data_IF_044755601007
#
_entry.id   IF_044755601007
#
_cell.length_a   1.000
_cell.length_b   1.000
_cell.length_c   1.000
_cell.angle_alpha   90.00
_cell.angle_beta   90.00
_cell.angle_gamma   90.00
#
_symmetry.space_group_name_H-M   'P 1'
#
loop_
_entity.id
_entity.type
_entity.pdbx_description
1 polymer ?
#
# COMPACT_ATOMS: atom_id res chain seq x y z
N UNK A 1 24.97 -6.64 18.09
CA UNK A 1 25.79 -6.15 17.01
C UNK A 1 25.21 -4.52 17.08
N UNK A 2 26.18 -3.64 16.67
CA UNK A 2 25.81 -2.01 16.40
C UNK A 2 25.29 -2.05 15.27
N UNK A 3 23.63 -1.26 15.19
CA UNK A 3 23.32 -0.46 14.88
C UNK A 3 23.44 0.66 13.82
N UNK A 4 24.39 0.82 12.76
CA UNK A 4 24.86 1.44 12.21
C UNK A 4 23.48 3.06 11.99
N UNK A 5 23.69 4.30 12.63
CA UNK A 5 22.82 5.47 12.06
C UNK A 5 23.43 5.43 10.62
N UNK A 6 22.69 5.56 9.54
CA UNK A 6 22.96 5.39 8.50
C UNK A 6 23.16 7.05 7.87
N UNK A 7 22.68 8.06 8.58
CA UNK A 7 23.12 9.44 8.10
C UNK A 7 24.20 10.31 8.80
N UNK A 8 25.14 9.24 9.29
CA UNK A 8 26.63 9.37 9.62
C UNK A 8 27.69 9.08 8.68
N UNK A 9 27.11 7.94 7.53
CA UNK A 9 27.59 7.30 6.70
C UNK A 9 27.65 7.33 5.43
N UNK A 10 26.49 8.68 5.04
CA UNK A 10 26.22 9.13 3.90
C UNK A 10 27.42 9.83 3.16
N UNK A 11 28.19 10.07 2.12
CA UNK A 11 28.40 10.50 0.93
C UNK A 11 27.73 11.84 0.52
N UNK A 12 28.29 12.79 0.51
CA UNK A 12 27.43 14.24 -0.13
C UNK A 12 26.42 13.70 -1.39
N UNK A 13 26.94 12.19 -2.60
CA UNK A 13 26.44 12.27 -3.76
C UNK A 13 25.06 10.68 -2.66
N UNK A 14 25.60 10.22 -2.07
CA UNK A 14 24.26 9.56 -1.44
C UNK A 14 23.23 10.61 -0.96
N UNK A 15 23.46 11.78 -0.35
CA UNK A 15 22.87 12.63 0.07
C UNK A 15 21.53 13.22 -1.00
N UNK A 16 22.49 13.68 -2.52
CA UNK A 16 22.06 13.70 -3.16
C UNK A 16 20.69 12.69 -3.89
N UNK A 17 21.19 11.60 -4.10
CA UNK A 17 20.41 10.61 -4.62
C UNK A 17 19.08 10.40 -3.45
N UNK A 18 19.51 10.22 -2.08
CA UNK A 18 18.69 10.20 -1.02
C UNK A 18 17.17 11.46 -1.43
N UNK A 19 17.32 12.58 -1.33
CA UNK A 19 16.45 13.34 -1.82
C UNK A 19 15.90 13.82 -3.10
N UNK A 20 16.44 12.99 -4.09
CA UNK A 20 15.68 12.42 -5.02
C UNK A 20 14.84 11.51 -5.44
N UNK A 21 15.34 10.49 -4.29
CA UNK A 21 14.40 9.10 -4.33
C UNK A 21 13.07 9.23 -3.15
N UNK A 22 13.20 10.26 -2.46
CA UNK A 22 12.43 10.67 -1.33
C UNK A 22 11.58 11.95 -1.99
N UNK A 23 12.46 12.43 -2.66
CA UNK A 23 11.17 13.53 -3.16
C UNK A 23 10.04 12.45 -4.24
N UNK A 24 10.57 11.85 -5.20
CA UNK A 24 9.78 10.68 -5.94
C UNK A 24 9.14 10.73 -5.20
N UNK A 25 9.23 9.79 -4.15
CA UNK A 25 8.11 8.60 -3.48
C UNK A 25 7.05 9.77 -2.97
N UNK A 26 7.66 11.07 -2.21
CA UNK A 26 6.47 11.72 -1.96
C UNK A 26 5.43 12.01 -2.93
N UNK A 27 5.84 12.39 -4.55
CA UNK A 27 4.57 12.33 -5.74
C UNK A 27 4.08 11.01 -5.88
N UNK A 28 4.56 9.74 -5.67
CA UNK A 28 3.81 9.23 -5.71
C UNK A 28 2.79 8.45 -4.15
N UNK A 29 3.09 9.05 -3.17
CA UNK A 29 2.24 9.19 -1.87
C UNK A 29 1.20 10.08 -2.28
N UNK A 30 1.14 10.75 -2.94
CA UNK A 30 0.08 11.96 -3.05
C UNK A 30 -0.95 11.79 -4.48
N UNK A 31 -0.22 11.16 -5.73
CA UNK A 31 -1.09 10.26 -6.99
C UNK A 31 -1.12 8.76 -6.55
N UNK A 32 -1.10 8.09 -5.50
CA UNK A 32 -1.11 6.94 -5.38
C UNK A 32 -1.98 6.67 -3.86
N UNK A 33 -3.10 7.61 -3.80
CA UNK A 33 -3.99 6.96 -2.42
C UNK A 33 -4.54 5.84 -2.23
N UNK A 34 -4.73 4.78 -3.21
CA UNK A 34 -5.50 3.97 -3.52
C UNK A 34 -5.17 2.68 -4.49
N UNK A 35 -5.40 1.41 -4.45
CA UNK A 35 -4.57 0.53 -4.95
C UNK A 35 -5.02 0.63 -6.24
N UNK A 36 -5.59 1.31 -6.92
CA UNK A 36 -6.05 1.72 -8.44
C UNK A 36 -5.01 2.90 -9.05
N UNK A 37 -5.01 3.58 -7.83
CA UNK A 37 -4.47 4.70 -8.41
C UNK A 37 -3.10 4.33 -8.25
N UNK A 38 -2.19 3.47 -7.37
CA UNK A 38 -1.10 2.55 -7.24
C UNK A 38 -0.69 2.16 -8.53
N UNK A 39 -1.51 1.31 -9.07
CA UNK A 39 -1.65 0.17 -10.12
C UNK A 39 -1.49 1.39 -11.55
N UNK A 40 -2.28 2.01 -11.46
CA UNK A 40 -2.02 3.34 -12.42
C UNK A 40 -0.55 4.00 -12.21
N UNK A 41 -0.28 4.49 -11.80
CA UNK A 41 1.01 5.05 -11.80
C UNK A 41 2.45 4.14 -12.02
N UNK A 42 2.32 3.18 -11.21
CA UNK A 42 3.15 2.08 -11.59
C UNK A 42 3.24 1.47 -13.46
N UNK A 43 2.16 1.48 -13.84
CA UNK A 43 2.27 0.92 -15.27
C UNK A 43 2.23 1.95 -15.72
N UNK A 44 1.97 3.60 -15.57
CA UNK A 44 2.79 4.36 -16.18
C UNK A 44 4.28 5.04 -16.42
N UNK A 45 4.66 4.84 -14.84
CA UNK A 45 6.77 4.79 -15.17
C UNK A 45 7.07 3.24 -15.70
N UNK A 46 6.72 1.88 -15.62
CA UNK A 46 7.39 0.85 -16.28
C UNK A 46 6.97 0.80 -17.93
N UNK A 47 6.00 1.84 -18.01
CA UNK A 47 5.60 1.67 -19.49
C UNK A 47 6.77 2.39 -20.57
N UNK A 48 7.28 3.88 -19.90
CA UNK A 48 8.20 4.48 -19.95
C UNK A 48 9.40 4.28 -20.36
N UNK A 49 9.73 2.84 -19.64
CA UNK A 49 10.99 1.87 -19.21
C UNK A 49 10.79 0.94 -19.93
N UNK A 50 10.10 1.10 -21.16
CA UNK A 50 9.83 -0.08 -22.22
C UNK A 50 8.98 -1.77 -21.66
N UNK A 51 8.21 -1.22 -20.83
CA UNK A 51 7.96 -2.60 -20.35
C UNK A 51 6.57 -3.15 -21.35
N UNK A 52 6.22 -3.88 -21.82
CA UNK A 52 5.01 -4.00 -22.27
C UNK A 52 4.04 -5.06 -21.80
N UNK A 53 2.71 -4.56 -21.84
CA UNK A 53 1.78 -5.71 -21.12
C UNK A 53 1.56 -7.17 -21.64
N UNK A 54 2.04 -7.96 -20.95
CA UNK A 54 1.89 -9.22 -21.62
C UNK A 54 0.66 -9.92 -21.93
N UNK A 55 -0.51 -9.35 -21.98
CA UNK A 55 -1.68 -9.82 -23.06
C UNK A 55 -1.17 -9.15 -24.38
N UNK A 56 -0.11 -8.38 -24.30
CA UNK A 56 -0.11 -7.97 -25.84
C UNK A 56 1.23 -8.96 -26.80
N UNK A 57 1.91 -9.89 -25.59
CA UNK A 57 2.75 -10.10 -26.42
C UNK A 57 2.48 -11.65 -26.89
N UNK A 58 2.99 -11.61 -28.22
CA UNK A 58 2.89 -13.04 -29.25
C UNK A 58 3.90 -14.03 -29.60
N UNK A 59 5.01 -13.16 -29.45
CA UNK A 59 6.03 -13.49 -29.73
C UNK A 59 6.89 -14.08 -28.50
N UNK A 60 7.75 -14.99 -28.44
CA UNK A 60 8.92 -15.93 -27.88
C UNK A 60 9.83 -14.80 -26.69
N UNK A 61 9.26 -14.78 -25.48
CA UNK A 61 10.50 -13.67 -24.89
C UNK A 61 11.93 -14.04 -24.46
N UNK A 62 12.91 -13.35 -24.33
CA UNK A 62 14.22 -13.65 -24.13
C UNK A 62 14.99 -12.51 -22.88
N UNK A 63 16.25 -13.07 -22.93
CA UNK A 63 16.93 -11.91 -21.65
C UNK A 63 16.41 -11.09 -22.11
N UNK A 64 16.39 -9.67 -20.92
CA UNK A 64 16.20 -8.14 -21.11
C UNK A 64 14.54 -8.11 -21.88
N UNK A 65 13.87 -8.76 -21.98
CA UNK A 65 12.53 -8.16 -21.82
C UNK A 65 11.74 -8.02 -20.76
N UNK A 66 11.15 -6.95 -21.25
CA UNK A 66 10.60 -6.24 -19.76
C UNK A 66 9.06 -6.32 -20.12
N UNK A 67 8.21 -6.98 -19.11
CA UNK A 67 6.94 -7.23 -19.45
C UNK A 67 6.14 -6.52 -18.13
N UNK A 68 4.92 -6.74 -18.17
CA UNK A 68 4.11 -6.95 -16.53
C UNK A 68 2.57 -7.34 -17.29
N UNK A 69 1.66 -7.63 -15.83
CA UNK A 69 0.32 -7.94 -16.13
C UNK A 69 -0.32 -7.55 -15.06
N UNK A 70 -1.83 -6.96 -15.21
CA UNK A 70 -2.84 -6.40 -14.11
C UNK A 70 -3.71 -7.42 -13.96
N UNK A 71 -4.01 -7.43 -12.52
CA UNK A 71 -5.17 -8.41 -12.25
C UNK A 71 -6.33 -6.85 -11.75
N UNK A 72 -7.35 -6.95 -12.59
CA UNK A 72 -8.64 -5.91 -12.40
C UNK A 72 -8.40 -4.69 -11.76
N UNK A 73 -7.61 -4.10 -12.54
CA UNK A 73 -7.00 -2.66 -11.72
C UNK A 73 -6.17 -2.83 -10.70
N UNK A 74 -5.82 -3.59 -9.82
CA UNK A 74 -5.77 -3.45 -8.24
C UNK A 74 -4.70 -3.97 -7.97
N UNK A 75 -4.22 -5.08 -8.73
CA UNK A 75 -2.88 -5.45 -8.79
C UNK A 75 -1.84 -5.72 -9.61
N UNK A 76 -0.68 -5.59 -10.07
CA UNK A 76 0.32 -5.80 -10.88
C UNK A 76 1.65 -6.83 -10.69
N UNK A 77 1.70 -7.73 -11.48
CA UNK A 77 3.45 -7.98 -11.47
C UNK A 77 3.85 -7.75 -12.80
N UNK A 78 5.28 -7.32 -12.54
CA UNK A 78 6.13 -6.45 -13.23
C UNK A 78 7.55 -7.60 -13.42
N UNK A 79 8.23 -8.26 -14.99
CA UNK A 79 9.50 -8.90 -14.85
C UNK A 79 10.50 -8.64 -16.28
N UNK A 80 11.54 -8.26 -15.32
CA UNK A 80 12.56 -8.76 -16.30
C UNK A 80 13.58 -9.95 -16.35
N UNK A 81 13.26 -10.07 -17.58
CA UNK A 81 13.61 -11.74 -18.22
C UNK A 81 15.11 -11.53 -17.56
N UNK A 82 15.41 -12.71 -17.11
CA UNK A 82 16.96 -12.66 -16.82
C UNK A 82 17.81 -13.61 -18.00
N UNK A 83 18.90 -14.09 -18.00
CA UNK A 83 19.97 -14.77 -18.46
C UNK A 83 19.55 -16.41 -18.63
N UNK A 84 19.38 -16.60 -17.25
CA UNK A 84 18.76 -18.28 -16.47
C UNK A 84 17.87 -18.53 -17.04
N UNK A 85 17.06 -19.71 -17.21
CA UNK A 85 15.61 -20.28 -17.40
C UNK A 85 14.56 -19.72 -16.00
N UNK A 86 13.32 -19.58 -16.52
CA UNK A 86 12.48 -19.31 -15.23
C UNK A 86 12.12 -20.76 -14.64
N UNK A 87 12.94 -21.59 -14.63
CA UNK A 87 12.53 -22.74 -14.20
C UNK A 87 13.70 -23.12 -12.67
N UNK A 88 15.07 -22.28 -13.27
CA UNK A 88 16.02 -21.96 -11.87
C UNK A 88 15.54 -20.95 -11.06
N UNK A 89 14.24 -20.28 -11.08
CA UNK A 89 13.36 -19.19 -10.29
C UNK A 89 13.93 -18.23 -10.30
N UNK A 90 13.17 -16.96 -9.79
CA UNK A 90 13.12 -15.55 -9.94
C UNK A 90 13.49 -14.85 -8.37
N UNK A 91 14.09 -13.72 -8.71
CA UNK A 91 14.38 -13.01 -7.36
C UNK A 91 12.97 -12.10 -7.36
N UNK A 92 12.34 -11.71 -6.32
CA UNK A 92 10.95 -11.48 -6.42
C UNK A 92 11.08 -10.39 -5.05
N UNK A 93 10.47 -9.02 -5.76
CA UNK A 93 9.71 -8.15 -4.31
C UNK A 93 8.23 -7.69 -4.32
N UNK A 94 7.94 -8.27 -3.67
CA UNK A 94 6.74 -8.10 -3.30
C UNK A 94 6.19 -7.44 -1.66
N UNK A 95 5.10 -6.49 -2.50
CA UNK A 95 4.53 -5.51 -1.41
C UNK A 95 3.18 -5.28 -1.54
N UNK A 96 2.16 -5.13 -0.70
CA UNK A 96 0.76 -4.19 -0.82
C UNK A 96 0.31 -2.87 -0.97
N UNK A 97 -0.08 -2.55 -1.75
CA UNK A 97 -0.67 -1.26 -1.75
C UNK A 97 -1.97 -0.28 -1.37
N UNK A 98 -1.95 -1.26 -0.95
CA UNK A 98 -4.01 -1.19 -0.38
C UNK A 98 -3.42 -0.62 1.06
N UNK A 99 -4.17 0.18 1.87
CA UNK A 99 -4.18 0.82 2.98
C UNK A 99 -5.57 0.74 3.53
N UNK A 100 -5.32 0.62 5.04
CA UNK A 100 -6.49 1.12 6.20
C UNK A 100 -7.02 2.61 5.82
N UNK A 101 -8.49 2.62 5.95
CA UNK A 101 -9.15 3.62 5.03
C UNK A 101 -10.88 3.78 5.86
N UNK A 102 -11.42 4.23 5.08
CA UNK A 102 -12.99 4.24 4.92
C UNK A 102 -13.55 4.06 3.65
N UNK A 103 -14.39 2.92 3.59
CA UNK A 103 -15.11 2.61 1.94
C UNK A 103 -16.45 3.13 2.27
N UNK A 104 -17.03 4.16 0.84
CA UNK A 104 -18.17 4.33 1.15
C UNK A 104 -19.09 2.70 0.88
N UNK A 105 -20.55 2.96 1.50
CA UNK A 105 -21.39 1.71 1.16
C UNK A 105 -22.00 1.74 0.06
N UNK A 106 -22.84 0.47 -0.48
CA UNK A 106 -23.44 0.65 -1.92
C UNK A 106 -24.87 1.63 -2.02
N UNK A 107 -25.63 1.24 -0.64
CA UNK A 107 -26.21 2.49 -0.84
C UNK A 107 -26.53 3.53 0.20
N UNK A 108 -25.29 4.61 0.14
CA UNK A 108 -24.87 5.27 0.89
C UNK A 108 -25.24 6.66 1.76
N UNK A 109 -25.92 7.07 0.40
CA UNK A 109 -26.38 8.65 0.27
C UNK A 109 -27.82 8.94 1.26
N UNK A 110 -28.07 9.76 2.29
CA UNK A 110 -29.20 9.44 3.30
C UNK A 110 -28.81 11.09 3.72
N UNK A 111 -29.93 11.50 3.91
CA UNK A 111 -29.97 13.34 4.95
C UNK A 111 -30.80 12.92 6.37
N UNK A 112 -30.25 13.38 7.36
CA UNK A 112 -31.43 13.70 8.55
C UNK A 112 -30.81 15.09 9.29
N UNK A 113 -31.87 15.66 9.38
CA UNK A 113 -32.34 17.04 9.85
C UNK A 113 -31.17 17.77 9.22
N UNK A 114 -31.37 18.13 8.33
CA UNK A 114 -30.54 19.01 6.66
C UNK A 114 -29.37 18.84 6.75
N UNK A 115 -29.01 18.04 7.25
CA UNK A 115 -27.87 17.52 6.72
C UNK A 115 -27.48 16.51 5.85
N UNK A 116 -26.45 16.05 4.67
CA UNK A 116 -26.41 14.95 3.96
C UNK A 116 -25.46 14.28 4.31
N UNK A 117 -25.44 13.04 4.07
CA UNK A 117 -24.39 12.08 4.76
C UNK A 117 -23.91 10.92 3.55
N UNK A 118 -22.87 11.00 3.56
CA UNK A 118 -22.53 9.26 3.03
C UNK A 118 -22.34 7.85 3.89
N UNK A 119 -22.99 6.96 4.19
CA UNK A 119 -22.83 5.95 5.30
C UNK A 119 -21.54 5.14 4.53
N UNK A 120 -20.84 4.77 5.68
CA UNK A 120 -19.54 4.34 5.46
C UNK A 120 -19.06 2.76 6.52
N UNK A 121 -18.40 2.08 5.77
CA UNK A 121 -17.63 0.94 6.53
C UNK A 121 -15.93 1.07 6.69
N UNK A 122 -15.80 0.64 7.73
CA UNK A 122 -13.92 1.05 7.78
C UNK A 122 -13.70 -0.11 7.32
N UNK A 123 -11.68 0.04 6.52
CA UNK A 123 -10.92 -1.21 5.97
C UNK A 123 -9.81 -1.37 6.51
N UNK A 124 -9.42 -2.48 6.88
CA UNK A 124 -8.67 -2.61 7.79
C UNK A 124 -8.24 -2.64 9.40
N UNK A 125 -7.08 -2.48 9.77
CA UNK A 125 -7.61 -2.45 11.31
C UNK A 125 -6.82 -0.71 11.74
N UNK A 126 -7.78 -0.31 11.91
CA UNK A 126 -7.85 0.71 12.31
C UNK A 126 -8.23 1.28 13.74
N UNK A 127 -7.84 2.31 14.49
CA UNK A 127 -8.46 3.34 15.66
C UNK A 127 -9.07 4.43 15.18
N UNK A 128 -10.48 4.14 15.07
CA UNK A 128 -11.65 4.81 14.71
C UNK A 128 -11.91 6.08 15.19
N UNK A 129 -10.93 6.27 16.71
CA UNK A 129 -11.35 7.51 16.83
C UNK A 129 -9.98 8.65 16.18
N UNK A 130 -9.06 8.22 15.68
CA UNK A 130 -8.21 9.02 14.91
C UNK A 130 -8.71 9.42 13.40
N UNK A 131 -9.65 9.04 13.18
CA UNK A 131 -10.41 8.82 11.57
C UNK A 131 -11.50 10.25 12.01
N UNK A 132 -11.88 10.31 13.07
CA UNK A 132 -12.81 11.72 13.24
C UNK A 132 -12.00 13.20 12.89
N UNK A 133 -13.13 13.94 12.90
CA UNK A 133 -12.45 15.66 12.79
C UNK A 133 -11.44 15.92 11.67
N UNK A 134 -10.71 15.31 10.89
CA UNK A 134 -10.10 15.52 9.56
C UNK A 134 -10.22 15.70 8.63
N UNK A 135 -9.57 16.50 8.20
CA UNK A 135 -10.29 16.76 6.37
C UNK A 135 -9.85 15.50 5.64
N UNK A 136 -10.92 15.27 5.19
CA UNK A 136 -11.04 13.82 4.16
C UNK A 136 -11.28 14.05 2.96
N UNK A 137 -10.68 12.76 2.38
CA UNK A 137 -11.09 13.27 0.32
C UNK A 137 -11.76 11.99 0.19
N UNK A 138 -12.26 12.04 -1.37
CA UNK A 138 -12.97 10.68 -1.61
C UNK A 138 -12.26 10.86 -3.34
N UNK A 139 -11.69 9.24 -2.99
CA UNK A 139 -10.89 8.69 -4.31
C UNK A 139 -12.19 7.20 -4.74
N UNK A 140 -11.72 7.17 -6.25
CA UNK A 140 -12.02 6.03 -6.68
C UNK A 140 -13.11 5.68 -7.87
N UNK A 141 -13.87 4.74 -8.46
CA UNK A 141 -14.52 4.98 -9.66
C UNK A 141 -15.78 4.79 -9.51
N UNK A 142 -16.79 5.16 -10.33
CA UNK A 142 -17.91 4.72 -10.71
C UNK A 142 -17.94 3.57 -12.06
N UNK A 143 -18.44 2.80 -11.92
CA UNK A 143 -19.33 2.18 -13.05
C UNK A 143 -20.06 1.91 -13.73
N UNK A 144 -20.55 2.63 -14.84
CA UNK A 144 -22.08 2.71 -15.16
C UNK A 144 -22.41 1.13 -15.95
N UNK A 145 -23.61 0.98 -15.88
CA UNK A 145 -24.05 -0.02 -16.43
C UNK A 145 -23.94 -0.03 -17.97
N UNK A 146 -23.20 0.99 -18.70
CA UNK A 146 -22.76 0.85 -20.18
C UNK A 146 -21.37 0.52 -20.34
N UNK A 147 -20.90 0.61 -19.17
CA UNK A 147 -19.31 -0.02 -19.09
C UNK A 147 -18.62 1.04 -18.82
N UNK A 148 -18.74 2.64 -18.80
CA UNK A 148 -18.46 3.96 -18.72
C UNK A 148 -18.01 3.71 -17.64
N UNK A 149 -16.47 4.44 -17.31
CA UNK A 149 -15.93 4.29 -16.31
C UNK A 149 -15.22 5.87 -15.71
N UNK A 150 -16.23 6.13 -14.87
CA UNK A 150 -15.99 7.63 -14.34
C UNK A 150 -14.91 7.52 -12.71
N UNK A 151 -13.88 8.26 -12.92
CA UNK A 151 -12.76 8.54 -11.67
C UNK A 151 -13.55 9.78 -11.44
N UNK A 152 -13.13 9.51 -9.64
CA UNK A 152 -13.68 10.25 -8.58
C UNK A 152 -12.52 10.68 -7.60
N UNK A 153 -12.15 11.81 -7.87
CA UNK A 153 -11.08 12.36 -7.17
C UNK A 153 -11.42 13.77 -6.72
N UNK A 154 -12.11 13.55 -4.94
CA UNK A 154 -12.04 14.88 -4.62
C UNK A 154 -11.84 15.21 -3.15
N UNK A 155 -11.18 16.51 -3.27
CA UNK A 155 -10.51 17.02 -1.49
C UNK A 155 -9.04 17.27 -1.93
N UNK A 156 -8.29 17.05 -2.79
CA UNK A 156 -6.83 16.75 -3.40
C UNK A 156 -6.13 18.50 -3.64
N UNK A 157 -6.67 18.79 -4.39
CA UNK A 157 -6.70 20.33 -4.95
C UNK A 157 -7.06 21.38 -4.49
N UNK A 158 -6.12 22.55 -4.11
CA UNK A 158 -6.30 23.72 -3.04
C UNK A 158 -7.44 24.18 -3.16
N UNK A 159 -8.95 24.36 -4.59
CA UNK A 159 -9.87 24.98 -4.63
C UNK A 159 -11.24 23.47 -4.42
N UNK A 160 -10.59 22.18 -3.88
CA UNK A 160 -11.58 21.36 -4.25
C UNK A 160 -12.32 21.29 -2.59
N UNK A 161 -13.44 20.92 -2.87
CA UNK A 161 -13.83 21.01 -1.04
C UNK A 161 -13.53 19.54 -0.62
N UNK A 162 -13.61 19.48 1.17
CA UNK A 162 -13.00 18.47 1.90
C UNK A 162 -14.29 17.96 2.60
N UNK A 163 -13.77 16.63 3.43
CA UNK A 163 -14.98 16.09 3.86
C UNK A 163 -14.67 16.14 5.50
N UNK A 164 -15.88 15.50 6.18
CA UNK A 164 -15.37 15.45 7.69
C UNK A 164 -16.37 13.98 8.16
N UNK A 165 -15.86 13.38 9.02
CA UNK A 165 -16.43 12.63 10.06
C UNK A 165 -16.51 13.13 11.36
N UNK A 166 -17.94 13.83 11.67
CA UNK A 166 -17.96 14.32 12.85
C UNK A 166 -17.61 13.90 13.98
N UNK A 167 -17.04 14.68 15.04
CA UNK A 167 -17.69 13.83 17.13
C UNK A 167 -18.19 14.79 17.82
N UNK A 168 -18.37 14.32 19.02
CA UNK A 168 -19.47 15.15 19.78
C UNK A 168 -18.22 15.80 20.35
N UNK A 169 -18.50 17.51 20.96
CA UNK A 169 -17.89 18.50 21.28
C UNK A 169 -17.49 17.65 22.65
N UNK A 170 -16.54 18.06 23.42
CA UNK A 170 -15.98 17.98 24.64
C UNK A 170 -17.25 17.98 25.39
N UNK A 171 -18.07 18.75 26.00
CA UNK A 171 -18.94 19.63 26.97
C UNK A 171 -20.50 18.60 26.95
N UNK A 172 -20.25 18.12 25.82
CA UNK A 172 -21.56 16.58 25.58
C UNK A 172 -21.04 15.35 25.91
N UNK A 173 -19.49 15.43 25.74
CA UNK A 173 -19.21 13.96 25.58
C UNK A 173 -18.66 12.69 26.67
N UNK A 174 -19.80 13.50 28.11
CA UNK A 174 -19.33 12.64 29.07
C UNK A 174 -19.88 11.01 29.02
N UNK A 175 -20.69 10.77 28.60
CA UNK A 175 -20.66 9.49 28.97
C UNK A 175 -20.05 8.79 27.30
N UNK A 176 -19.57 9.21 26.31
CA UNK A 176 -18.57 9.21 25.40
C UNK A 176 -17.23 8.64 25.66
N UNK A 177 -16.85 9.58 27.04
CA UNK A 177 -15.48 9.15 27.18
C UNK A 177 -15.67 8.36 28.24
N UNK A 178 -16.56 7.89 29.13
CA UNK A 178 -16.68 6.55 29.41
C UNK A 178 -16.22 5.11 29.14
N UNK A 179 -16.35 5.78 28.03
CA UNK A 179 -16.17 3.73 26.93
C UNK A 179 -14.95 3.81 26.74
N UNK A 180 -14.64 2.64 26.32
CA UNK A 180 -13.31 1.93 26.54
C UNK A 180 -12.97 2.77 24.79
N UNK A 181 -11.83 3.13 24.46
CA UNK A 181 -11.11 3.22 23.38
C UNK A 181 -11.42 2.96 22.16
N UNK A 182 -11.64 1.44 22.00
CA UNK A 182 -12.01 0.60 20.77
C UNK A 182 -13.98 1.21 20.52
N UNK A 183 -14.73 1.28 21.04
CA UNK A 183 -15.89 2.01 21.76
C UNK A 183 -16.51 3.49 21.49
N UNK A 184 -15.20 4.06 21.48
CA UNK A 184 -15.60 5.32 21.98
C UNK A 184 -15.63 5.99 20.43
N UNK A 185 -15.74 5.48 19.22
CA UNK A 185 -16.11 6.17 18.04
C UNK A 185 -16.95 4.69 17.73
N UNK A 186 -18.11 4.37 17.44
CA UNK A 186 -18.65 3.49 16.93
C UNK A 186 -18.95 3.37 15.29
N UNK A 187 -18.30 2.29 14.56
CA UNK A 187 -18.43 2.05 13.34
C UNK A 187 -19.53 2.71 12.66
N UNK A 188 -20.47 2.67 12.74
CA UNK A 188 -21.66 3.04 12.34
C UNK A 188 -21.80 4.25 12.69
N UNK A 189 -21.05 5.25 13.26
CA UNK A 189 -20.70 6.28 13.36
C UNK A 189 -19.48 7.41 12.61
N UNK A 190 -19.10 6.56 11.66
CA UNK A 190 -17.92 6.73 10.46
C UNK A 190 -18.81 7.73 8.88
N UNK A 191 -20.04 7.91 9.29
CA UNK A 191 -20.56 8.66 7.59
C UNK A 191 -19.65 9.82 8.03
N UNK A 192 -19.55 10.25 6.04
CA UNK A 192 -19.18 11.51 5.92
C UNK A 192 -20.15 12.40 5.62
N UNK A 193 -19.70 13.49 6.32
CA UNK A 193 -20.28 14.54 6.10
C UNK A 193 -20.07 15.34 4.91
N UNK A 194 -21.19 15.18 3.63
CA UNK A 194 -20.90 15.96 2.52
C UNK A 194 -21.85 16.91 1.86
N UNK A 195 -22.93 17.33 3.05
CA UNK A 195 -23.79 18.65 2.40
C UNK A 195 -24.37 19.31 3.73
N UNK A 196 -24.82 20.37 3.66
CA UNK A 196 -25.96 21.08 4.24
C UNK A 196 -26.95 21.90 3.40
N UNK A 197 -26.64 22.10 2.11
CA UNK A 197 -27.35 23.53 1.74
C UNK A 197 -28.68 22.51 0.81
N UNK A 198 -29.54 23.14 1.01
CA UNK A 198 -30.92 22.70 0.42
C UNK A 198 -30.98 22.95 -1.46
N UNK A 199 -31.31 22.20 -2.28
CA UNK A 199 -31.86 22.52 -3.46
C UNK A 199 -32.63 24.01 -3.60
N UNK A 200 -32.15 24.82 -4.17
CA UNK A 200 -32.77 26.06 -4.58
C UNK A 200 -33.76 25.91 -5.01
N UNK A 201 -34.96 26.57 -5.03
CA UNK A 201 -36.22 26.01 -5.62
C UNK A 201 -36.39 26.80 -7.02
N UNK A 202 -36.42 25.83 -7.78
CA UNK A 202 -37.33 26.60 -9.22
C UNK A 202 -38.26 27.27 -9.01
N UNK A 203 -39.08 28.51 -9.05
CA UNK A 203 -40.28 29.31 -9.09
C UNK A 203 -41.54 27.80 -10.08
N UNK A 204 -41.95 27.62 -8.80
CA UNK A 204 -43.34 26.82 -9.26
C UNK A 204 -43.31 25.32 -8.72
N UNK A 205 -42.34 24.95 -7.80
CA UNK A 205 -42.30 23.53 -7.30
C UNK A 205 -42.63 23.79 -5.75
N UNK A 206 -43.69 22.70 -4.81
CA UNK A 206 -44.58 22.46 -4.26
C UNK A 206 -43.25 22.58 -2.93
N UNK A 207 -43.44 22.72 -1.32
CA UNK A 207 -42.91 23.50 -0.66
C UNK A 207 -42.37 23.00 0.46
N UNK A 208 -42.75 21.30 0.13
CA UNK A 208 -42.77 19.76 0.89
C UNK A 208 -41.08 19.12 -0.02
N UNK A 209 -40.63 19.01 -0.53
CA UNK A 209 -39.38 18.45 -0.87
C UNK A 209 -38.74 17.72 0.22
N UNK A 210 -39.20 16.63 0.79
CA UNK A 210 -38.04 15.73 1.90
C UNK A 210 -36.99 15.84 1.33
N UNK A 211 -36.26 15.36 2.03
CA UNK A 211 -34.47 15.77 1.43
C UNK A 211 -33.67 16.17 0.55
N UNK A 212 -33.74 17.64 0.57
CA UNK A 212 -34.14 18.97 -0.07
C UNK A 212 -32.00 18.88 -0.16
N UNK A 213 -31.42 18.97 0.75
CA UNK A 213 -30.19 19.24 0.75
C UNK A 213 -29.51 17.62 0.10
N UNK A 214 -30.11 16.28 -0.02
CA UNK A 214 -29.88 14.90 -0.28
C UNK A 214 -29.98 15.51 -1.96
N UNK A 215 -31.17 16.00 -2.40
CA UNK A 215 -31.39 15.93 -3.93
C UNK A 215 -30.62 17.00 -4.17
N UNK A 216 -29.72 18.01 -3.21
CA UNK A 216 -28.70 19.15 -3.98
C UNK A 216 -27.18 18.17 -3.72
N UNK A 217 -27.10 17.86 -3.67
CA UNK A 217 -26.05 17.07 -2.78
C UNK A 217 -25.87 15.82 -4.39
N UNK A 218 -26.88 14.89 -5.01
CA UNK A 218 -27.28 14.46 -6.38
C UNK A 218 -27.35 15.28 -7.38
N UNK A 219 -27.77 16.55 -7.12
CA UNK A 219 -27.32 17.97 -8.32
C UNK A 219 -26.02 17.90 -8.45
N UNK A 220 -24.85 18.02 -7.69
CA UNK A 220 -24.07 18.45 -7.82
C UNK A 220 -23.28 17.06 -8.50
N UNK A 221 -23.38 15.71 -7.96
CA UNK A 221 -22.84 14.95 -8.37
C UNK A 221 -23.47 14.12 -9.86
N UNK A 222 -24.73 14.78 -10.03
CA UNK A 222 -24.82 14.67 -11.75
C UNK A 222 -24.26 15.71 -12.68
N UNK A 223 -24.08 17.11 -11.93
CA UNK A 223 -23.47 17.82 -12.94
C UNK A 223 -22.38 17.85 -13.27
N UNK A 224 -21.23 17.18 -12.26
CA UNK A 224 -20.32 16.85 -12.42
C UNK A 224 -19.19 16.09 -12.37
N UNK A 225 -20.00 15.02 -12.31
CA UNK A 225 -19.23 13.96 -11.94
C UNK A 225 -20.35 12.65 -13.46
N UNK A 226 -21.80 13.11 -13.98
CA UNK A 226 -22.31 12.33 -14.74
C UNK A 226 -22.81 11.14 -13.78
N UNK A 227 -22.75 11.37 -12.28
CA UNK A 227 -23.66 10.33 -11.76
C UNK A 227 -24.86 10.33 -11.52
N UNK A 228 -25.67 9.35 -11.32
CA UNK A 228 -26.95 8.80 -10.78
C UNK A 228 -26.84 8.11 -9.12
N UNK A 229 -27.69 8.37 -8.63
CA UNK A 229 -28.03 7.49 -7.25
C UNK A 229 -27.45 6.21 -7.44
N UNK A 230 -28.28 5.37 -8.53
CA UNK A 230 -28.23 4.02 -8.91
C UNK A 230 -26.79 3.34 -9.04
N UNK A 231 -25.96 4.63 -9.49
CA UNK A 231 -24.82 3.92 -9.73
C UNK A 231 -23.43 3.92 -8.86
N UNK A 232 -24.30 4.12 -7.46
CA UNK A 232 -23.52 3.99 -5.88
C UNK A 232 -23.52 2.10 -6.05
N UNK A 233 -24.41 1.88 -6.57
CA UNK A 233 -24.29 0.15 -6.57
C UNK A 233 -23.18 -0.61 -7.10
N UNK A 234 -22.36 0.05 -8.49
CA UNK A 234 -21.17 -0.13 -8.88
C UNK A 234 -20.00 0.61 -9.01
N UNK A 235 -19.86 1.74 -7.82
CA UNK A 235 -19.04 2.32 -7.30
C UNK A 235 -17.64 2.02 -6.52
N UNK A 236 -16.38 1.85 -6.58
CA UNK A 236 -15.78 1.97 -5.12
C UNK A 236 -15.00 3.18 -4.95
N UNK A 237 -15.55 3.69 -4.01
CA UNK A 237 -15.01 4.85 -4.06
C UNK A 237 -14.29 4.95 -2.00
N UNK A 238 -13.71 5.30 -1.85
CA UNK A 238 -12.17 5.08 -0.81
C UNK A 238 -12.06 6.56 -0.22
N UNK A 239 -12.48 6.92 1.07
CA UNK A 239 -12.57 7.93 1.86
C UNK A 239 -10.64 8.08 3.01
N UNK A 240 -9.87 9.02 2.42
CA UNK A 240 -8.47 8.87 2.96
C UNK A 240 -8.02 10.23 3.41
N UNK A 241 -7.08 10.23 3.84
CA UNK A 241 -7.11 11.76 4.38
C UNK A 241 -6.44 12.82 3.47
N UNK A 242 -7.10 13.96 3.46
CA UNK A 242 -7.06 14.78 2.46
C UNK A 242 -5.76 15.67 2.50
N UNK A 243 -4.68 15.76 1.81
CA UNK A 243 -3.73 16.52 2.11
C UNK A 243 -2.09 15.70 1.09
N UNK A 244 -1.44 16.44 1.06
CA UNK A 244 0.17 15.93 0.69
C UNK A 244 0.44 15.03 1.81
N UNK A 245 1.80 14.40 1.32
CA UNK A 245 2.71 14.21 1.94
C UNK A 245 3.90 15.09 2.32
N UNK A 246 4.54 15.08 3.27
CA UNK A 246 5.66 16.82 3.98
C UNK A 246 6.34 16.09 4.96
N UNK A 247 7.46 16.65 4.58
CA UNK A 247 8.99 16.67 5.30
C UNK A 247 8.40 16.90 6.84
N UNK A 248 8.97 15.91 7.31
CA UNK A 248 8.50 15.96 9.14
C UNK A 248 9.69 16.18 9.77
N UNK A 249 9.83 16.88 11.33
CA UNK A 249 10.90 17.18 11.74
C UNK A 249 11.64 18.41 11.40
N UNK A 250 11.82 19.72 12.25
CA UNK A 250 13.06 20.63 11.97
C UNK A 250 13.82 20.60 11.00
N UNK A 251 14.46 19.00 11.10
CA UNK A 251 15.74 18.84 10.22
C UNK A 251 15.31 17.98 8.87
N UNK A 252 14.07 17.98 8.78
CA UNK A 252 13.49 17.34 7.45
C UNK A 252 13.62 15.89 7.34
N UNK A 253 14.11 15.33 8.08
CA UNK A 253 14.68 13.84 7.70
C UNK A 253 13.58 12.56 8.06
N UNK A 254 12.41 13.18 7.97
CA UNK A 254 11.20 12.12 7.84
C UNK A 254 10.26 12.53 6.68
N UNK A 255 9.12 12.15 6.57
CA UNK A 255 8.48 11.72 5.54
C UNK A 255 7.02 11.55 6.68
N UNK A 256 5.83 12.56 6.63
CA UNK A 256 4.62 12.68 7.07
C UNK A 256 3.95 12.43 6.02
N UNK A 257 2.85 11.14 5.83
CA UNK A 257 2.05 11.25 4.74
C UNK A 257 0.98 9.95 5.02
N UNK A 258 -0.14 9.61 4.45
CA UNK A 258 -0.85 8.81 4.50
C UNK A 258 -0.80 7.23 3.70
N UNK A 259 -0.90 6.28 4.37
CA UNK A 259 -0.27 5.03 3.64
C UNK A 259 0.65 4.51 3.19
N UNK A 260 1.68 4.84 3.99
CA UNK A 260 3.16 4.57 4.12
C UNK A 260 3.49 2.97 4.06
N UNK A 261 2.57 2.30 4.92
CA UNK A 261 1.66 0.88 5.25
C UNK A 261 0.84 0.95 4.19
N UNK A 262 1.37 0.15 2.73
CA UNK A 262 3.06 -0.31 2.82
C UNK A 262 3.59 -0.13 1.45
N UNK A 263 2.82 1.72 0.89
CA UNK A 263 3.34 2.26 -0.50
C UNK A 263 5.05 2.28 -0.05
N UNK A 264 5.85 2.62 1.01
CA UNK A 264 7.03 2.40 1.66
C UNK A 264 7.47 1.65 0.66
N UNK A 265 7.20 0.36 1.00
CA UNK A 265 8.44 -1.10 0.15
C UNK A 265 7.45 -1.48 -1.31
N UNK A 266 6.73 -0.75 -1.58
CA UNK A 266 5.95 -0.99 -2.39
C UNK A 266 6.55 0.27 -3.92
N UNK A 267 7.31 1.26 -3.57
CA UNK A 267 7.58 2.05 -4.71
C UNK A 267 9.04 2.10 -4.38
N UNK A 268 9.67 2.20 -2.95
CA UNK A 268 10.86 1.82 -3.33
C UNK A 268 11.51 0.34 -3.84
N UNK A 269 10.09 -0.48 -3.98
CA UNK A 269 10.68 -2.04 -4.64
C UNK A 269 10.72 -1.28 -6.20
N UNK A 270 9.49 -0.80 -6.77
CA UNK A 270 9.66 -0.31 -8.01
C UNK A 270 10.34 0.70 -8.55
N UNK A 271 11.37 1.67 -7.58
CA UNK A 271 12.02 2.13 -8.24
C UNK A 271 13.43 1.55 -7.96
N UNK A 272 13.71 0.32 -7.46
CA UNK A 272 14.49 -0.66 -7.46
C UNK A 272 14.78 -1.13 -9.19
N UNK A 273 13.51 -1.92 -9.32
CA UNK A 273 12.78 -2.69 -10.72
C UNK A 273 13.13 -1.75 -11.69
N UNK A 274 12.93 -0.34 -11.72
CA UNK A 274 13.05 0.25 -12.81
C UNK A 274 14.65 0.87 -13.12
N UNK A 275 15.63 0.76 -11.91
CA UNK A 275 16.95 0.58 -12.18
C UNK A 275 17.87 -0.60 -12.01
N UNK A 276 17.20 -1.77 -12.48
CA UNK A 276 17.76 -2.55 -12.66
C UNK A 276 18.01 -2.66 -14.25
N UNK A 277 18.86 -3.43 -14.75
CA UNK A 277 19.10 -3.86 -16.24
C UNK A 277 20.44 -5.32 -16.16
N UNK A 278 20.22 -5.62 -17.15
CA UNK A 278 21.14 -7.40 -17.16
C UNK A 278 21.07 -8.24 -15.95
N UNK A 279 20.23 -9.25 -15.44
CA UNK A 279 19.68 -9.62 -14.61
C UNK A 279 20.37 -11.13 -14.93
N UNK A 280 21.10 -11.95 -14.24
CA UNK A 280 21.28 -13.45 -14.02
C UNK A 280 19.59 -14.02 -14.19
N UNK A 281 19.29 -14.25 -12.50
CA UNK A 281 17.73 -14.39 -12.82
C UNK A 281 16.68 -13.46 -13.16
N UNK A 282 15.64 -14.33 -13.84
CA UNK A 282 15.01 -13.05 -13.87
C UNK A 282 14.21 -12.47 -12.75
N UNK A 283 13.82 -11.14 -13.18
CA UNK A 283 13.68 -10.24 -11.44
C UNK A 283 11.67 -9.93 -11.73
N UNK A 284 11.11 -10.26 -10.38
CA UNK A 284 10.00 -9.79 -10.36
C UNK A 284 9.65 -8.73 -9.74
N UNK A 285 8.74 -7.81 -9.72
CA UNK A 285 8.05 -6.53 -8.43
C UNK A 285 6.48 -7.04 -8.83
N UNK A 286 6.20 -7.49 -7.18
CA UNK A 286 4.71 -7.58 -7.74
C UNK A 286 4.22 -6.87 -6.13
N UNK A 287 2.97 -6.40 -6.39
CA UNK A 287 2.27 -5.07 -5.76
C UNK A 287 1.05 -5.61 -5.74
N UNK A 288 0.25 -5.78 -4.72
CA UNK A 288 -0.96 -6.87 -4.68
C UNK A 288 -1.89 -5.94 -3.73
N UNK A 289 -3.05 -5.84 -3.39
CA UNK A 289 -4.51 -5.40 -3.10
C UNK A 289 -4.97 -6.62 -1.57
N UNK A 290 -5.60 -6.16 -1.09
CA UNK A 290 -6.40 -6.58 -0.08
C UNK A 290 -5.39 -7.10 1.00
N UNK A 291 -3.68 -7.04 1.36
CA UNK A 291 -3.52 -7.34 2.77
C UNK A 291 -4.00 -7.06 3.82
N UNK A 292 -4.85 -5.84 4.11
CA UNK A 292 -5.12 -5.32 5.12
C UNK A 292 -6.20 -5.95 5.71
N UNK A 293 -6.92 -6.73 4.85
CA UNK A 293 -8.38 -7.58 5.24
C UNK A 293 -7.39 -9.09 5.18
N UNK A 294 -6.53 -9.16 5.40
CA UNK A 294 -6.29 -10.80 5.10
C UNK A 294 -5.53 -11.65 3.79
N UNK A 295 -5.49 -10.63 2.82
CA UNK A 295 -5.26 -11.32 1.03
C UNK A 295 -5.98 -11.53 0.20
N UNK A 296 -7.44 -12.07 0.96
CA UNK A 296 -8.28 -12.96 0.23
C UNK A 296 -9.17 -12.29 -0.40
N UNK A 297 -9.50 -13.05 -1.77
CA UNK A 297 -10.15 -12.46 -3.38
C UNK A 297 -9.56 -12.28 -4.35
N UNK A 298 -9.91 -11.82 -5.70
CA UNK A 298 -8.98 -12.24 -6.79
C UNK A 298 -8.10 -10.96 -6.43
N UNK A 299 -8.10 -10.36 -6.24
CA UNK A 299 -6.89 -9.34 -6.44
C UNK A 299 -5.75 -9.36 -5.06
N UNK A 300 -5.78 -10.03 -4.12
CA UNK A 300 -5.09 -10.45 -2.68
C UNK A 300 -4.33 -11.14 -3.78
N UNK A 301 -3.85 -11.33 -2.29
CA UNK A 301 -1.72 -12.44 -2.71
C UNK A 301 -2.11 -13.85 -2.45
N UNK A 302 -3.67 -14.33 -2.45
CA UNK A 302 -4.10 -15.57 -2.34
C UNK A 302 -5.08 -16.14 -3.27
N UNK A 303 -4.77 -15.36 -4.57
CA UNK A 303 -5.26 -15.11 -5.64
C UNK A 303 -4.44 -16.16 -6.70
N UNK A 304 -5.17 -16.74 -7.71
CA UNK A 304 -3.81 -17.62 -8.62
C UNK A 304 -3.38 -16.53 -9.17
N UNK A 305 -3.58 -15.68 -9.45
CA UNK A 305 -3.03 -14.42 -10.25
C UNK A 305 -1.35 -14.37 -10.55
N UNK A 306 -0.55 -14.08 -9.64
CA UNK A 306 0.88 -14.69 -9.74
C UNK A 306 1.15 -16.06 -10.46
N UNK A 307 0.57 -17.10 -9.89
CA UNK A 307 1.04 -18.23 -10.28
C UNK A 307 0.50 -18.59 -12.00
N UNK A 308 -0.54 -17.68 -12.56
CA UNK A 308 -1.08 -17.81 -14.14
C UNK A 308 -0.11 -17.00 -14.78
N UNK A 309 0.22 -15.94 -14.16
CA UNK A 309 1.46 -14.45 -15.24
C UNK A 309 2.63 -15.81 -15.46
N UNK A 310 3.08 -16.48 -14.38
CA UNK A 310 4.77 -17.43 -14.23
C UNK A 310 4.15 -18.38 -14.98
N UNK A 311 2.91 -19.34 -15.29
CA UNK A 311 2.72 -20.16 -16.14
C UNK A 311 3.01 -19.10 -17.94
N UNK A 312 2.21 -18.13 -18.26
CA UNK A 312 1.85 -17.81 -19.36
C UNK A 312 3.83 -17.17 -19.45
N UNK A 313 4.72 -16.57 -18.57
CA UNK A 313 6.14 -16.43 -18.54
C UNK A 313 7.09 -17.59 -19.55
N UNK A 314 6.59 -18.97 -18.21
CA UNK A 314 7.14 -20.29 -18.94
C UNK A 314 6.76 -20.81 -20.37
N UNK A 315 5.80 -20.45 -20.72
CA UNK A 315 5.12 -20.98 -22.08
C UNK A 315 5.79 -19.55 -23.27
N UNK A 316 6.07 -18.68 -22.67
CA UNK A 316 6.77 -17.69 -23.63
C UNK A 316 8.16 -17.63 -24.09
N UNK A 317 8.54 -18.29 -22.84
CA UNK A 317 10.15 -18.23 -22.36
C UNK A 317 10.85 -20.09 -23.12
N UNK A 318 10.26 -20.99 -22.80
CA UNK A 318 10.46 -22.12 -22.55
C UNK A 318 9.82 -23.16 -23.34
N UNK A 319 8.53 -22.85 -23.43
CA UNK A 319 7.26 -23.91 -23.90
C UNK A 319 6.73 -24.11 -23.05
N UNK A 320 4.92 -24.51 -23.42
CA UNK A 320 4.50 -24.39 -22.03
C UNK A 320 4.67 -26.67 -21.31
N UNK A 321 4.80 -26.09 -19.72
CA UNK A 321 4.99 -26.96 -18.90
C UNK A 321 4.34 -27.07 -17.77
N UNK A 322 4.04 -27.28 -17.16
CA UNK A 322 3.35 -27.61 -15.22
C UNK A 322 4.40 -27.71 -14.70
N UNK A 323 5.26 -28.46 -15.37
CA UNK A 323 6.38 -28.97 -14.02
C UNK A 323 7.38 -27.51 -14.11
N UNK A 324 7.64 -27.21 -15.04
CA UNK A 324 8.76 -26.10 -14.86
C UNK A 324 7.73 -24.58 -14.43
N UNK A 325 6.60 -24.66 -14.87
CA UNK A 325 5.77 -23.53 -13.51
C UNK A 325 6.20 -23.95 -11.88
N UNK A 326 5.45 -24.82 -11.60
CA UNK A 326 6.19 -25.18 -10.25
C UNK A 326 7.99 -25.66 -10.18
N UNK A 327 8.50 -25.42 -10.83
CA UNK A 327 10.08 -25.55 -10.34
C UNK A 327 10.28 -23.94 -10.43
N UNK A 328 10.06 -22.77 -11.43
CA UNK A 328 9.59 -21.80 -11.33
C UNK A 328 9.71 -20.92 -9.93
N UNK A 329 8.54 -21.62 -9.28
CA UNK A 329 7.83 -21.03 -8.47
C UNK A 329 8.69 -21.22 -6.94
N UNK A 330 8.82 -22.93 -7.07
CA UNK A 330 9.86 -23.56 -5.68
C UNK A 330 11.32 -22.88 -5.79
N UNK A 331 11.88 -22.81 -7.09
CA UNK A 331 13.19 -22.25 -6.96
C UNK A 331 13.16 -20.49 -6.85
N UNK A 332 12.39 -19.91 -6.33
CA UNK A 332 12.05 -18.36 -6.66
C UNK A 332 12.83 -17.91 -5.04
N UNK A 333 13.26 -17.12 -4.77
CA UNK A 333 13.82 -16.10 -3.63
C UNK A 333 12.83 -14.75 -3.56
N UNK A 334 12.39 -14.51 -2.16
CA UNK A 334 11.46 -13.07 -1.95
C UNK A 334 11.70 -12.61 -1.04
N UNK A 335 11.79 -11.63 -1.16
CA UNK A 335 11.52 -10.88 -0.17
C UNK A 335 10.42 -9.98 -0.37
N UNK A 336 9.47 -10.43 0.77
CA UNK A 336 8.40 -10.04 1.12
C UNK A 336 8.34 -9.19 1.77
N UNK A 337 8.18 -7.64 1.21
CA UNK A 337 8.11 -6.35 1.76
C UNK A 337 6.93 -6.39 2.94
N UNK A 338 6.98 -5.35 3.87
CA UNK A 338 5.40 -5.12 4.65
C UNK A 338 6.52 -4.20 5.75
N UNK A 339 6.05 -2.99 5.97
CA UNK A 339 6.42 -2.25 7.17
C UNK A 339 6.75 -2.37 8.46
N UNK A 340 7.69 -1.76 8.81
CA UNK A 340 8.11 -2.55 10.33
C UNK A 340 7.58 -1.85 11.47
N UNK A 341 6.95 -1.90 12.68
CA UNK A 341 7.03 -1.31 13.83
C UNK A 341 8.37 -0.43 14.44
N UNK A 342 8.17 0.58 14.08
CA UNK A 342 9.37 1.59 14.73
C UNK A 342 9.55 1.75 16.09
N UNK A 343 10.41 1.21 17.32
CA UNK A 343 10.87 1.79 18.46
C UNK A 343 10.24 3.48 19.00
N UNK A 344 9.51 3.53 19.47
CA UNK A 344 8.99 4.68 19.85
C UNK A 344 9.03 4.66 21.34
N UNK A 345 10.11 5.48 21.68
CA UNK A 345 10.59 5.89 23.28
C UNK A 345 9.01 6.31 23.97
N UNK A 346 8.31 7.11 23.39
CA UNK A 346 6.67 6.95 24.06
C UNK A 346 6.25 6.00 24.76
N UNK A 347 6.05 4.78 23.67
CA UNK A 347 5.61 3.62 24.04
C UNK A 347 6.61 2.64 24.09
N UNK A 348 7.95 2.35 24.73
CA UNK A 348 8.77 1.64 24.88
C UNK A 348 8.60 0.29 25.95
N UNK A 349 7.43 0.38 26.47
CA UNK A 349 6.91 -0.30 26.72
C UNK A 349 6.12 -1.98 26.08
N UNK A 350 5.71 -1.17 24.83
CA UNK A 350 5.37 -2.00 23.62
C UNK A 350 6.32 -2.86 22.98
N UNK A 351 7.77 -2.88 23.19
CA UNK A 351 8.99 -3.42 22.39
C UNK A 351 10.15 -3.96 22.94
N UNK A 352 10.56 -5.11 22.60
CA UNK A 352 11.36 -5.66 22.90
C UNK A 352 13.07 -4.56 22.42
N UNK A 353 13.93 -4.15 23.59
CA UNK A 353 14.99 -3.19 22.52
C UNK A 353 15.81 -3.42 22.07
N UNK A 354 16.30 -4.59 22.05
CA UNK A 354 17.12 -5.73 21.34
C UNK A 354 16.60 -5.78 19.98
N UNK A 355 15.67 -6.65 19.90
CA UNK A 355 14.77 -6.83 18.31
C UNK A 355 13.89 -5.82 18.31
N UNK A 356 13.78 -4.55 18.34
CA UNK A 356 12.97 -3.72 17.80
C UNK A 356 13.46 -2.85 16.50
N UNK A 357 13.15 -2.43 15.42
CA UNK A 357 13.58 -1.41 14.40
C UNK A 357 13.47 -0.02 14.73
N UNK A 358 14.71 0.56 14.66
CA UNK A 358 14.65 1.87 14.72
C UNK A 358 15.17 2.60 13.39
N UNK A 359 14.48 4.26 13.58
CA UNK A 359 14.76 4.88 12.26
C UNK A 359 16.14 5.39 12.36
N UNK A 360 16.92 5.45 11.05
CA UNK A 360 17.95 5.57 10.71
C UNK A 360 18.51 4.30 10.18
N UNK A 361 18.02 3.44 10.52
CA UNK A 361 18.92 1.98 10.87
C UNK A 361 19.25 1.40 9.67
N UNK A 362 18.18 1.62 8.68
CA UNK A 362 17.90 1.29 6.94
C UNK A 362 17.37 0.04 7.03
N UNK A 363 16.90 -0.72 6.12
CA UNK A 363 15.93 -1.90 5.54
C UNK A 363 16.27 -3.02 6.88
N UNK A 364 14.72 -3.01 7.47
CA UNK A 364 14.25 -4.23 8.41
C UNK A 364 14.23 -5.38 7.32
N UNK A 365 14.57 -6.44 8.34
CA UNK A 365 14.21 -7.67 7.70
C UNK A 365 14.33 -8.44 9.52
N UNK A 366 12.91 -9.02 9.10
CA UNK A 366 11.97 -9.63 10.15
C UNK A 366 12.09 -11.49 9.87
N UNK A 367 13.04 -11.72 10.65
CA UNK A 367 12.86 -13.63 10.66
C UNK A 367 11.18 -14.29 10.31
N UNK A 368 10.58 -13.80 11.02
CA UNK A 368 9.43 -13.95 11.75
C UNK A 368 8.19 -13.14 11.83
N UNK A 369 7.15 -13.01 11.90
CA UNK A 369 6.41 -11.81 11.97
C UNK A 369 4.89 -12.23 12.96
N UNK A 370 4.82 -13.83 12.92
CA UNK A 370 3.45 -14.48 13.33
C UNK A 370 3.72 -14.36 15.25
N UNK A 371 2.13 -14.10 16.01
CA UNK A 371 2.04 -14.05 17.02
C UNK A 371 1.97 -14.65 17.83
N UNK A 372 2.09 -14.86 19.12
CA UNK A 372 2.04 -16.47 19.88
C UNK A 372 2.50 -17.87 19.55
N UNK A 373 4.01 -17.40 19.53
CA UNK A 373 5.03 -18.61 19.07
C UNK A 373 4.95 -18.77 17.76
N UNK A 374 4.65 -17.73 16.65
CA UNK A 374 5.06 -17.69 15.59
C UNK A 374 3.65 -18.09 14.26
N UNK A 375 3.12 -18.06 15.43
CA UNK A 375 2.11 -18.88 14.19
C UNK A 375 0.89 -17.79 13.06
N UNK A 376 1.04 -18.56 11.87
CA UNK A 376 0.92 -17.59 10.96
C UNK A 376 1.94 -16.90 9.77
N UNK A 377 2.89 -17.45 10.45
CA UNK A 377 4.14 -16.47 10.31
C UNK A 377 4.73 -17.43 9.21
N UNK A 378 5.87 -16.85 7.89
CA UNK A 378 6.99 -17.98 7.67
C UNK A 378 8.30 -17.72 8.34
N UNK A 379 9.03 -18.21 8.86
CA UNK A 379 10.04 -18.41 9.62
C UNK A 379 11.96 -18.87 8.57
N UNK A 380 11.90 -17.58 8.16
CA UNK A 380 13.33 -17.53 7.05
C UNK A 380 14.31 -18.31 7.39
N UNK A 381 14.66 -19.21 6.35
CA UNK A 381 15.48 -20.47 6.56
C UNK A 381 17.10 -19.38 7.02
N UNK A 382 18.31 -20.27 8.02
CA UNK A 382 19.83 -19.44 7.76
C UNK A 382 20.46 -19.21 6.98
N UNK A 383 20.05 -20.18 5.84
CA UNK A 383 20.82 -20.38 4.47
C UNK A 383 20.82 -19.04 3.83
N UNK A 384 19.24 -18.82 3.31
CA UNK A 384 18.61 -17.51 2.96
C UNK A 384 18.92 -16.28 3.55
N UNK A 385 18.76 -16.58 5.02
CA UNK A 385 19.24 -15.11 5.65
C UNK A 385 20.90 -14.74 5.33
N UNK A 386 21.56 -16.00 5.28
CA UNK A 386 22.72 -15.57 4.95
C UNK A 386 23.90 -15.45 3.23
N UNK A 387 22.53 -15.62 2.57
CA UNK A 387 23.13 -15.08 1.42
C UNK A 387 22.17 -13.71 1.16
N UNK A 388 21.38 -13.32 1.80
CA UNK A 388 20.52 -11.82 2.03
C UNK A 388 21.59 -10.76 2.38
N UNK A 389 21.65 -11.22 3.62
CA UNK A 389 23.00 -10.51 4.69
C UNK A 389 24.09 -9.76 3.20
N UNK A 390 24.37 -11.18 2.61
CA UNK A 390 25.86 -11.20 1.48
C UNK A 390 25.48 -10.37 0.63
N UNK A 391 24.01 -10.32 0.00
CA UNK A 391 23.77 -9.49 -0.87
C UNK A 391 23.78 -7.59 -0.34
N UNK A 392 23.10 -7.37 0.26
CA UNK A 392 23.49 -6.41 1.29
C UNK A 392 25.06 -5.66 1.81
N UNK A 393 25.74 -6.37 2.05
CA UNK A 393 27.07 -6.31 2.35
C UNK A 393 27.70 -6.33 0.79
N UNK A 394 27.30 -6.26 -0.27
CA UNK A 394 28.00 -6.32 -1.57
C UNK A 394 27.78 -5.01 -1.78
N UNK A 395 26.87 -4.15 -1.29
CA UNK A 395 26.78 -2.65 -1.94
C UNK A 395 26.34 -1.57 -0.51
N UNK A 396 27.12 -1.81 0.35
CA UNK A 396 26.89 -1.48 1.83
C UNK A 396 25.96 -0.72 2.33
N UNK A 397 24.63 -1.59 2.00
CA UNK A 397 23.13 -1.12 2.38
C UNK A 397 23.38 -1.36 4.13
N UNK A 398 22.77 -0.25 4.71
CA UNK A 398 22.64 -0.43 5.80
C UNK A 398 21.72 -1.38 5.93
N UNK A 399 21.05 -2.44 7.30
CA UNK A 399 19.81 -2.65 7.59
C UNK A 399 20.04 -3.48 9.15
N UNK A 400 18.38 -3.71 9.34
CA UNK A 400 18.44 -4.20 10.45
C UNK A 400 17.80 -5.21 10.91
N UNK A 401 18.06 -6.52 11.42
CA UNK A 401 16.77 -6.98 12.26
C UNK A 401 15.87 -6.81 13.72
N UNK A 402 14.87 -7.33 12.91
CA UNK A 402 13.82 -6.54 13.94
C UNK A 402 12.52 -7.99 14.06
N UNK A 403 11.43 -7.87 15.26
CA UNK A 403 10.52 -8.33 15.34
C UNK A 403 9.47 -7.16 15.61
N UNK A 404 8.33 -7.64 15.42
CA UNK A 404 7.22 -7.12 15.44
C UNK A 404 6.52 -6.43 17.15
N UNK A 405 7.34 -5.61 17.94
CA UNK A 405 6.41 -5.71 19.25
C UNK A 405 7.41 -6.59 20.17
N UNK A 406 7.06 -6.91 21.27
CA UNK A 406 6.97 -8.23 22.53
C UNK A 406 6.76 -9.09 21.98
N UNK A 407 7.47 -10.24 22.48
CA UNK A 407 6.58 -11.51 22.34
C UNK A 407 5.52 -11.23 22.97
N UNK A 408 4.42 -12.14 22.61
CA UNK A 408 2.97 -11.87 23.44
C UNK A 408 1.85 -10.57 22.84
N UNK A 409 2.80 -9.64 22.76
CA UNK A 409 1.81 -8.65 22.35
C UNK A 409 2.00 -8.18 21.22
N UNK A 410 3.41 -8.32 20.21
CA UNK A 410 3.30 -8.04 18.76
C UNK A 410 2.86 -9.22 17.77
N UNK A 411 3.14 -9.37 16.25
CA UNK A 411 3.07 -10.25 15.60
C UNK A 411 1.71 -9.91 14.46
N UNK A 412 1.87 -10.03 13.34
CA UNK A 412 0.48 -9.92 12.22
C UNK A 412 1.54 -10.96 11.21
N UNK A 413 0.18 -11.37 10.38
CA UNK A 413 0.31 -12.33 8.85
C UNK A 413 0.86 -10.80 7.97
N UNK A 414 1.49 -11.16 7.36
CA UNK A 414 2.13 -10.72 5.83
C UNK A 414 1.48 -11.53 5.22
N UNK A 415 2.28 -11.18 3.68
CA UNK A 415 1.84 -12.44 2.32
C UNK A 415 3.39 -13.29 2.69
N UNK A 416 4.22 -13.20 3.07
CA UNK A 416 5.20 -14.07 3.34
C UNK A 416 4.65 -15.10 3.02
N UNK A 417 3.43 -15.92 4.10
CA UNK A 417 3.68 -17.21 4.36
C UNK A 417 2.95 -17.61 3.17
N UNK A 418 2.13 -16.86 2.37
CA UNK A 418 1.22 -17.43 1.28
C UNK A 418 2.26 -17.80 -0.05
N UNK A 419 3.54 -16.96 -0.26
CA UNK A 419 4.36 -17.14 -1.13
C UNK A 419 5.27 -18.50 -0.84
N UNK A 420 5.87 -18.41 0.43
CA UNK A 420 6.61 -19.91 1.19
C UNK A 420 5.22 -21.30 0.89
N UNK A 421 4.65 -21.04 0.58
CA UNK A 421 3.68 -22.26 0.06
C UNK A 421 3.55 -22.28 -1.01
N UNK A 422 4.81 -22.05 -1.92
CA UNK A 422 5.04 -22.73 -2.96
C UNK A 422 6.93 -23.52 -3.21
N UNK A 423 6.43 -22.91 -1.63
CA UNK A 423 8.16 -23.77 -1.71
C UNK A 423 9.45 -22.84 -1.50
N UNK A 424 9.37 -21.66 -1.95
CA UNK A 424 10.27 -20.50 -2.15
C UNK A 424 10.89 -20.53 -1.00
N UNK A 425 12.17 -19.91 -1.21
CA UNK A 425 12.96 -19.03 0.00
C UNK A 425 12.12 -17.65 0.30
N UNK A 426 11.62 -17.27 1.51
CA UNK A 426 10.98 -15.81 1.46
C UNK A 426 11.59 -15.26 2.85
N UNK A 427 11.81 -14.42 3.00
CA UNK A 427 11.88 -13.42 4.56
C UNK A 427 11.08 -11.80 4.37
N UNK A 428 10.60 -11.57 5.04
CA UNK A 428 9.68 -10.44 5.60
C UNK A 428 11.06 -9.07 5.84
N UNK A 429 10.56 -8.34 4.62
CA UNK A 429 11.51 -7.02 4.79
C UNK A 429 10.68 -5.57 4.43
N UNK A 430 11.17 -4.67 5.34
CA UNK A 430 10.30 -3.73 5.13
C UNK A 430 11.07 -2.11 5.54
N UNK A 431 10.40 -1.58 6.20
CA UNK A 431 10.90 0.13 6.45
C UNK A 431 10.58 0.36 7.69
N UNK A 432 10.92 0.87 8.91
CA UNK A 432 10.18 1.15 10.13
C UNK A 432 9.45 2.38 9.79
N UNK A 433 8.21 1.82 10.35
CA UNK A 433 7.26 3.35 10.61
C UNK A 433 6.49 3.52 11.98
N UNK A 434 6.58 5.03 12.32
CA UNK A 434 5.73 5.44 13.60
C UNK A 434 4.51 5.21 12.75
N UNK A 435 3.44 5.51 14.34
CA UNK A 435 2.09 5.88 13.80
C UNK A 435 1.25 4.54 12.95
N UNK A 436 1.63 3.80 12.67
CA UNK A 436 1.32 2.69 11.64
C UNK A 436 -0.32 2.21 11.52
N UNK A 437 -1.25 2.38 10.48
CA UNK A 437 -2.28 2.28 10.31
C UNK A 437 -2.74 3.14 11.10
N UNK A 438 -2.33 4.58 11.41
CA UNK A 438 -3.30 5.72 11.68
C UNK A 438 -3.31 6.67 10.43
N UNK A 439 -4.07 7.73 10.44
CA UNK A 439 -4.34 8.73 8.91
C UNK A 439 -2.76 9.37 8.45
N UNK A 440 -2.15 9.50 9.33
CA UNK A 440 -0.91 9.94 9.39
C UNK A 440 0.16 8.85 9.89
N UNK A 441 1.33 8.50 9.10
CA UNK A 441 2.35 8.09 9.13
C UNK A 441 3.52 8.75 9.18
N UNK A 442 4.98 8.04 9.75
CA UNK A 442 6.44 8.61 9.69
C UNK A 442 7.01 7.55 9.13
N UNK A 443 8.08 8.15 8.09
CA UNK A 443 9.32 6.97 7.95
C UNK A 443 10.44 7.97 7.97
N UNK A 444 11.44 7.23 8.26
CA UNK A 444 12.81 7.89 8.10
C UNK A 444 13.39 7.98 6.79
N UNK A 445 13.77 9.50 6.14
CA UNK A 445 14.07 9.05 4.42
C UNK A 445 15.27 8.54 4.12
N UNK A 446 16.26 7.72 5.60
CA UNK A 446 17.33 7.10 5.31
C UNK A 446 17.05 5.78 5.33
N UNK A 447 15.70 5.08 5.90
CA UNK A 447 15.39 4.15 5.54
C UNK A 447 14.91 3.55 4.70
N UNK A 448 13.85 4.76 4.00
CA UNK A 448 13.27 5.28 2.71
C UNK A 448 14.28 4.45 1.54
N UNK A 449 15.67 5.26 1.47
CA UNK A 449 16.69 5.66 0.57
C UNK A 449 17.57 3.74 1.19
N UNK A 450 17.26 3.31 1.62
CA UNK A 450 18.36 2.06 2.33
C UNK A 450 17.17 0.91 1.34
N UNK A 451 15.76 1.40 1.61
CA UNK A 451 15.33 0.25 1.41
C UNK A 451 14.98 0.16 -0.34
N UNK A 452 15.84 0.91 -0.91
CA UNK A 452 15.80 1.58 -2.39
C UNK A 452 17.03 0.55 -2.99
N UNK A 453 17.76 1.09 -2.36
CA UNK A 453 19.56 1.00 -2.59
C UNK A 453 19.28 -1.32 -1.86
N UNK A 454 18.47 -1.90 -1.19
CA UNK A 454 18.70 -3.22 -0.36
C UNK A 454 17.84 -3.72 -1.44
N UNK A 455 16.50 -3.37 -2.12
CA UNK A 455 15.47 -3.68 -3.03
C UNK A 455 16.35 -4.01 -4.33
N UNK A 456 17.45 -3.07 -4.91
CA UNK A 456 18.65 -3.09 -5.85
C UNK A 456 19.30 -4.22 -6.01
N UNK A 457 20.10 -4.21 -4.48
CA UNK A 457 21.72 -5.06 -4.18
C UNK A 457 20.27 -6.52 -4.45
N UNK A 458 19.53 -6.58 -3.92
CA UNK A 458 18.76 -8.51 -3.85
C UNK A 458 18.60 -8.87 -5.20
N UNK A 459 17.93 -8.01 -6.43
CA UNK A 459 17.72 -8.13 -7.52
C UNK A 459 19.07 -8.45 -8.20
N UNK A 460 20.32 -8.09 -7.75
CA UNK A 460 21.61 -8.24 -8.88
C UNK A 460 22.47 -8.61 -8.07
N UNK A 461 22.65 -9.34 -6.47
CA UNK A 461 23.26 -10.15 -6.07
C UNK A 461 22.86 -11.87 -5.24
N UNK A 462 21.49 -11.42 -5.46
CA UNK A 462 20.96 -13.19 -5.37
C UNK A 462 21.12 -14.16 -6.25
#
# INVERSE_FOLDING_TARGET
MERRNAWKIYTADQLKELDQINSRYKVCLDEGKTERECVRLTVKEIEKKGYRNLKDIKDSLKAGDKVYAVCMGKSIAMFLIGKEPLENGMNILGAHIDSPRIDVKQNPLYENEDLAYLDTHYYGGIKKYQWVTLPLALHGVIVKTDGTVQKVNIGEKEDDPVFVVTDLLIHLAGKQMEKKASAVIEGEKLDLLIGSRPLEKEEGLDEDEKDAVKANVMKILTDYYNMEEEDFLSAELEIVPAGKARDCGLDRSMILAYGQDDRVCAFTSLFAMLDVEDVERTSCCILVDKEEIGSVGATGMHSRFFENVVAELVALTEGESDLKVRRALQNSKMLSSDVSAAYDPMYAEAFEKRSAAFFGRGLVFNKFTGARGKSGSNDANAEYLAEVRRAMNAEDVSYQFAELGKVDLGGGGTIAYIMANYGMEVIDSGVAVLSMHAPWEVTSKADVYEAYRGYKSFLRNI
#
